data_IF_040460198129
#
_entry.id   IF_040460198129
#
_cell.length_a   1.000
_cell.length_b   1.000
_cell.length_c   1.000
_cell.angle_alpha   90.00
_cell.angle_beta   90.00
_cell.angle_gamma   90.00
#
_symmetry.space_group_name_H-M   'P 1'
#
loop_
_entity.id
_entity.type
_entity.pdbx_description
1 polymer ?
#
# COMPACT_ATOMS: atom_id res chain seq x y z
N UNK A 1 -30.51 -29.20 8.95
CA UNK A 1 -29.41 -29.25 7.81
C UNK A 1 -29.74 -27.56 7.36
N UNK A 2 -30.40 -27.45 6.67
CA UNK A 2 -30.62 -26.13 5.77
C UNK A 2 -29.88 -24.59 6.40
N UNK A 3 -30.63 -24.70 7.36
CA UNK A 3 -29.59 -23.40 8.54
C UNK A 3 -28.29 -23.22 8.55
N UNK A 4 -27.18 -24.57 9.26
CA UNK A 4 -26.21 -24.64 9.59
C UNK A 4 -25.45 -24.20 7.57
N UNK A 5 -25.84 -25.15 6.78
CA UNK A 5 -25.38 -24.09 5.27
C UNK A 5 -25.43 -23.30 4.97
N UNK A 6 -26.69 -22.59 5.23
CA UNK A 6 -26.95 -21.34 5.10
C UNK A 6 -25.57 -20.45 5.67
N UNK A 7 -25.24 -20.18 6.98
CA UNK A 7 -24.67 -20.04 7.36
C UNK A 7 -23.08 -19.87 7.61
N UNK A 8 -22.95 -21.31 7.05
CA UNK A 8 -21.88 -21.22 6.42
C UNK A 8 -20.98 -20.81 4.88
N UNK A 9 -22.24 -20.91 4.04
CA UNK A 9 -21.94 -20.07 2.99
C UNK A 9 -21.92 -18.54 3.35
N UNK A 10 -22.67 -18.09 4.15
CA UNK A 10 -22.33 -16.57 4.25
C UNK A 10 -20.73 -16.13 5.42
N UNK A 11 -20.38 -16.91 6.03
CA UNK A 11 -19.24 -16.76 6.67
C UNK A 11 -18.23 -16.99 5.33
N UNK A 12 -17.96 -18.27 3.98
CA UNK A 12 -17.53 -18.22 2.92
C UNK A 12 -17.70 -16.64 2.22
N UNK A 13 -18.44 -16.41 1.77
CA UNK A 13 -18.97 -14.85 1.01
C UNK A 13 -18.45 -14.06 1.62
N UNK A 14 -18.16 -13.83 2.97
CA UNK A 14 -17.96 -12.21 3.72
C UNK A 14 -16.32 -12.75 3.53
N UNK A 15 -15.60 -13.83 3.90
CA UNK A 15 -14.06 -14.37 3.81
C UNK A 15 -13.20 -14.08 2.26
N UNK A 16 -14.39 -14.19 1.54
CA UNK A 16 -14.07 -14.20 -0.13
C UNK A 16 -13.93 -12.53 -0.67
N UNK A 17 -14.87 -11.94 0.00
CA UNK A 17 -15.27 -10.41 -0.02
C UNK A 17 -13.85 -10.14 0.66
N UNK A 18 -13.52 -10.26 2.00
CA UNK A 18 -12.66 -9.41 2.55
C UNK A 18 -10.95 -9.96 1.71
N UNK A 19 -10.95 -11.03 1.21
CA UNK A 19 -9.52 -11.30 0.17
C UNK A 19 -9.40 -10.49 -0.32
N UNK A 20 -10.82 -10.17 -1.58
CA UNK A 20 -10.85 -9.57 -2.78
C UNK A 20 -10.68 -7.57 -2.24
N UNK A 21 -10.77 -7.26 -1.16
CA UNK A 21 -10.84 -6.09 -0.86
C UNK A 21 -9.25 -5.99 -0.55
N UNK A 22 -8.22 -6.84 0.41
CA UNK A 22 -7.18 -6.89 0.67
C UNK A 22 -6.38 -6.57 -0.32
N UNK A 23 -6.50 -7.59 -1.69
CA UNK A 23 -5.82 -7.76 -2.96
C UNK A 23 -5.85 -6.49 -3.44
N UNK A 24 -7.05 -5.39 -3.84
CA UNK A 24 -7.45 -4.84 -4.55
C UNK A 24 -6.50 -3.22 -3.52
N UNK A 25 -6.70 -3.66 -1.97
CA UNK A 25 -5.53 -2.43 -1.83
C UNK A 25 -4.14 -2.70 -1.76
N UNK A 26 -3.76 -3.81 -1.74
CA UNK A 26 -2.15 -4.03 -2.05
C UNK A 26 -2.04 -4.10 -3.24
N UNK A 27 -2.71 -3.97 -4.49
CA UNK A 27 -2.47 -4.06 -5.84
C UNK A 27 -2.36 -2.23 -5.63
N UNK A 28 -3.12 -1.20 -5.00
CA UNK A 28 -2.98 -0.02 -5.06
C UNK A 28 -1.87 0.23 -4.57
N UNK A 29 -1.59 -0.42 -3.60
CA UNK A 29 -0.12 -0.46 -2.84
C UNK A 29 1.15 -0.34 -3.49
N UNK A 30 1.15 -1.52 -4.69
CA UNK A 30 2.54 -1.88 -5.43
C UNK A 30 2.33 -0.18 -6.47
N UNK A 31 1.31 0.25 -6.98
CA UNK A 31 1.36 0.96 -7.95
C UNK A 31 1.66 2.04 -7.57
N UNK A 32 1.76 2.62 -6.51
CA UNK A 32 2.65 3.53 -5.74
C UNK A 32 3.68 3.44 -5.70
N UNK A 33 4.10 2.23 -4.61
CA UNK A 33 5.49 1.93 -4.28
C UNK A 33 6.69 2.59 -5.69
N UNK A 34 6.99 2.20 -6.66
CA UNK A 34 7.48 2.36 -7.72
C UNK A 34 7.76 3.84 -8.09
N UNK A 35 6.78 4.83 -7.88
CA UNK A 35 7.09 6.21 -7.89
C UNK A 35 7.62 7.11 -6.44
N UNK A 36 6.70 6.63 -5.35
CA UNK A 36 7.68 6.53 -4.30
C UNK A 36 9.21 6.71 -4.04
N UNK A 37 9.42 5.36 -4.35
CA UNK A 37 11.17 4.77 -4.57
C UNK A 37 11.62 6.03 -5.52
N UNK A 38 11.38 6.03 -6.66
CA UNK A 38 11.74 6.68 -7.33
C UNK A 38 11.85 8.25 -6.64
N UNK A 39 10.95 9.23 -6.30
CA UNK A 39 10.78 9.98 -5.68
C UNK A 39 11.93 10.61 -4.63
N UNK A 40 11.94 9.33 -3.81
CA UNK A 40 12.72 9.13 -2.31
C UNK A 40 14.28 8.72 -2.57
N UNK A 41 14.38 7.82 -3.65
CA UNK A 41 15.83 7.82 -4.40
C UNK A 41 16.51 9.23 -4.68
N UNK A 42 15.52 10.48 -5.57
CA UNK A 42 16.09 11.23 -5.70
C UNK A 42 16.47 11.78 -4.60
N UNK A 43 15.80 12.00 -3.76
CA UNK A 43 15.94 12.66 -2.50
C UNK A 43 17.18 12.38 -1.55
N UNK A 44 17.26 10.75 -1.50
CA UNK A 44 18.65 10.02 -1.03
C UNK A 44 19.86 10.77 -1.75
N UNK A 45 20.13 10.93 -3.00
CA UNK A 45 21.02 11.30 -3.41
C UNK A 45 21.52 12.82 -3.27
N UNK A 46 20.83 13.52 -2.27
CA UNK A 46 21.14 14.44 -1.44
C UNK A 46 21.55 15.01 0.03
N UNK A 47 20.35 14.23 0.33
CA UNK A 47 20.54 14.23 1.78
C UNK A 47 20.50 12.49 2.53
N UNK A 48 20.91 11.57 2.05
CA UNK A 48 21.49 10.13 2.97
C UNK A 48 20.18 9.56 2.87
N UNK A 49 20.96 8.47 3.85
CA UNK A 49 19.80 7.43 4.39
C UNK A 49 18.70 7.88 5.16
N UNK A 50 19.12 9.14 6.33
CA UNK A 50 17.92 9.66 6.82
C UNK A 50 16.64 10.29 6.25
N UNK A 51 17.10 11.58 4.98
CA UNK A 51 16.14 12.13 4.42
C UNK A 51 15.46 11.24 3.42
N UNK A 52 16.04 9.74 2.74
CA UNK A 52 15.49 8.77 2.08
C UNK A 52 14.09 8.44 2.86
N UNK A 53 14.42 8.11 4.15
CA UNK A 53 13.44 7.12 5.18
C UNK A 53 12.33 8.37 5.30
N UNK A 54 12.34 9.67 5.86
CA UNK A 54 11.21 10.52 5.65
C UNK A 54 10.45 10.88 4.55
N UNK A 55 11.46 10.85 3.36
CA UNK A 55 10.67 11.31 2.18
C UNK A 55 10.14 9.99 1.73
N UNK A 56 9.84 8.81 1.79
CA UNK A 56 9.55 7.65 1.37
C UNK A 56 8.48 7.56 2.46
N UNK A 57 7.78 8.16 3.85
CA UNK A 57 7.10 8.18 4.04
C UNK A 57 6.17 9.53 3.67
N UNK A 58 6.79 10.21 3.36
CA UNK A 58 6.04 11.89 3.21
C UNK A 58 6.05 12.05 1.79
N UNK A 59 7.19 12.70 1.27
CA UNK A 59 7.33 13.59 0.00
C UNK A 59 7.19 12.76 -1.02
N UNK A 60 7.96 11.29 -0.83
CA UNK A 60 7.67 10.53 -2.24
C UNK A 60 6.13 9.55 -2.00
N UNK A 61 5.63 9.65 -1.04
CA UNK A 61 3.99 8.58 -0.60
C UNK A 61 3.31 9.92 -1.51
N UNK A 62 3.29 11.16 -1.20
CA UNK A 62 2.71 12.33 -1.58
C UNK A 62 2.48 12.46 -3.16
N UNK A 63 3.96 12.31 -3.69
CA UNK A 63 3.95 12.42 -4.66
C UNK A 63 3.55 11.17 -6.13
N UNK A 64 3.49 9.76 -5.12
CA UNK A 64 3.10 8.93 -5.77
C UNK A 64 1.23 8.95 -5.77
N UNK A 65 0.95 9.44 -4.71
CA UNK A 65 -0.37 9.90 -4.57
C UNK A 65 -1.10 10.84 -5.44
N UNK A 66 -0.32 12.01 -5.85
CA UNK A 66 -0.70 12.95 -6.64
C UNK A 66 -0.31 12.41 -8.44
N UNK A 67 0.59 11.83 -8.33
CA UNK A 67 0.68 11.02 -9.51
C UNK A 67 -0.65 10.01 -10.10
N UNK A 68 -0.72 9.41 -10.01
CA UNK A 68 -2.06 8.44 -9.44
C UNK A 68 -3.60 9.43 -9.42
N UNK A 69 -3.91 10.60 -8.73
CA UNK A 69 -4.51 11.63 -8.87
C UNK A 69 -4.45 12.04 -10.45
N UNK A 70 -3.75 12.31 -10.75
CA UNK A 70 -3.81 12.54 -12.41
C UNK A 70 -3.64 11.68 -13.82
N UNK A 71 -2.94 10.70 -13.27
CA UNK A 71 -3.71 10.01 -14.18
C UNK A 71 -4.55 8.47 -14.05
N UNK A 72 -5.27 8.37 -12.92
CA UNK A 72 -5.93 7.54 -12.81
C UNK A 72 -7.10 7.65 -12.21
N UNK A 73 -8.04 8.59 -12.11
CA UNK A 73 -9.20 9.55 -12.36
C UNK A 73 -10.36 7.99 -12.70
N UNK A 74 -9.90 6.87 -13.43
CA UNK A 74 -10.83 5.79 -13.54
C UNK A 74 -10.63 4.84 -12.78
N UNK A 75 -9.10 4.80 -12.45
CA UNK A 75 -8.99 3.93 -11.41
C UNK A 75 -10.12 3.85 -10.18
N UNK A 76 -10.47 5.13 -9.59
CA UNK A 76 -11.09 5.39 -8.22
C UNK A 76 -12.26 4.64 -8.12
N UNK A 77 -12.81 5.03 -9.49
CA UNK A 77 -14.18 4.30 -9.33
C UNK A 77 -14.30 3.13 -9.44
N UNK A 78 -13.33 1.96 -9.76
CA UNK A 78 -13.73 1.04 -10.01
C UNK A 78 -13.09 0.27 -8.43
N UNK A 79 -12.49 1.32 -7.37
CA UNK A 79 -12.04 0.80 -5.88
C UNK A 79 -13.44 1.28 -5.07
N UNK A 80 -14.11 2.53 -5.48
CA UNK A 80 -15.39 2.52 -4.94
C UNK A 80 -16.40 1.96 -5.41
N UNK A 81 -16.90 1.09 -6.43
CA UNK A 81 -17.46 0.24 -7.06
C UNK A 81 -17.15 -1.35 -6.35
N UNK A 82 -16.40 -1.62 -5.90
CA UNK A 82 -15.74 -2.32 -4.64
C UNK A 82 -15.97 -2.31 -2.73
N UNK A 83 -16.51 -1.18 -2.78
CA UNK A 83 -16.50 -0.29 -1.40
C UNK A 83 -15.22 0.00 -0.70
N UNK A 84 -14.33 0.71 -1.40
CA UNK A 84 -13.24 0.75 -0.61
C UNK A 84 -13.44 2.25 -1.14
N UNK A 85 -13.26 3.44 -0.01
CA UNK A 85 -13.11 4.29 -0.62
C UNK A 85 -11.57 5.21 -0.29
N UNK A 86 -11.46 6.44 -1.72
CA UNK A 86 -9.93 6.81 -1.72
C UNK A 86 -9.64 7.02 -0.41
N UNK A 87 -9.80 7.42 0.69
CA UNK A 87 -9.82 7.71 1.54
C UNK A 87 -8.79 6.82 2.16
N UNK A 88 -9.51 5.47 2.83
CA UNK A 88 -9.30 4.27 2.98
C UNK A 88 -7.77 3.44 2.03
N UNK A 89 -8.04 3.91 0.88
CA UNK A 89 -6.82 3.15 0.02
C UNK A 89 -5.48 3.85 0.48
N UNK A 90 -5.44 5.50 0.25
CA UNK A 90 -4.43 6.54 0.64
C UNK A 90 -3.71 5.76 2.51
N UNK A 91 -4.69 5.64 3.22
CA UNK A 91 -4.39 4.98 4.60
C UNK A 91 -4.01 4.10 4.52
N UNK A 92 -4.54 2.92 3.83
CA UNK A 92 -3.78 1.65 4.08
C UNK A 92 -2.87 1.32 2.99
N UNK A 93 -2.29 2.38 1.86
CA UNK A 93 -1.15 2.25 1.37
C UNK A 93 -0.35 3.06 2.07
N UNK A 94 -0.74 3.89 2.90
CA UNK A 94 0.22 4.41 3.85
C UNK A 94 1.00 3.80 4.91
N UNK A 95 -0.10 3.13 5.31
CA UNK A 95 0.14 1.77 6.72
C UNK A 95 1.39 0.52 5.72
N UNK A 96 1.06 0.54 4.56
CA UNK A 96 1.97 -0.49 4.17
C UNK A 96 3.68 -0.29 3.49
N UNK A 97 3.20 1.12 3.11
CA UNK A 97 4.54 2.01 3.39
C UNK A 97 5.32 2.24 4.05
N UNK A 98 4.94 2.28 5.75
CA UNK A 98 5.55 2.31 6.83
C UNK A 98 6.38 0.82 7.30
N UNK A 99 5.17 -0.39 6.63
CA UNK A 99 5.37 -1.60 7.32
C UNK A 99 6.84 -2.10 6.34
N UNK A 100 6.59 -1.35 4.35
CA UNK A 100 7.64 -2.05 3.69
C UNK A 100 9.05 -1.29 4.28
N UNK A 101 9.08 0.11 4.40
CA UNK A 101 10.20 0.53 5.36
C UNK A 101 11.04 -0.03 6.39
N UNK A 102 9.96 -0.52 7.01
CA UNK A 102 10.48 -1.17 8.52
C UNK A 102 10.91 -2.21 8.68
N UNK A 103 10.35 -3.04 7.69
CA UNK A 103 11.02 -4.37 7.09
C UNK A 103 12.49 -4.37 6.25
N UNK A 104 12.68 -3.33 5.48
CA UNK A 104 13.46 -2.69 4.36
C UNK A 104 14.75 -2.20 5.02
N UNK A 105 14.58 -1.48 6.83
CA UNK A 105 15.42 -1.18 7.24
C UNK A 105 15.62 -2.51 8.66
N UNK A 106 14.98 -3.23 8.65
CA UNK A 106 15.43 -4.50 9.49
C UNK A 106 16.41 -5.15 8.98
N UNK A 107 15.82 -5.55 7.56
CA UNK A 107 17.09 -6.40 6.53
C UNK A 107 18.27 -5.68 6.68
N UNK A 108 18.14 -4.72 6.17
CA UNK A 108 19.38 -3.55 5.95
C UNK A 108 20.30 -3.79 7.61
N UNK A 109 19.61 -3.66 8.21
CA UNK A 109 20.60 -3.53 9.94
C UNK A 109 20.91 -5.34 9.57
N UNK A 110 20.01 -6.16 9.34
CA UNK A 110 21.22 -7.67 9.35
C UNK A 110 22.05 -7.55 8.68
N UNK A 111 22.13 -7.53 7.24
CA UNK A 111 22.80 -7.36 6.31
C UNK A 111 23.59 -6.92 6.50
N UNK A 112 24.15 -5.54 7.00
CA UNK A 112 25.65 -5.22 7.79
C UNK A 112 25.78 -5.46 9.27
N UNK A 113 25.34 -5.93 9.72
CA UNK A 113 25.49 -7.20 10.90
C UNK A 113 26.70 -8.75 10.61
N UNK A 114 25.38 -9.30 9.44
CA UNK A 114 26.64 -10.27 9.01
C UNK A 114 27.61 -10.04 8.00
N UNK A 115 27.51 -8.88 7.45
CA UNK A 115 29.39 -8.29 6.82
C UNK A 115 30.11 -8.11 7.98
#
# INVERSE_FOLDING_TARGET
>A
MKFWMQQFLSRRKFYNRMNKKLHNVFEFFKSTLAVNLAASFFVFLFGGLAAFNCSVLTFGFALSLFFKEVNGKNEYVFYFNNQISKMQLWLHSWCFTFVFLAVCSFVFKLIIKIL
#
